data_IF_556270495079
#
_entry.id   IF_556270495079
#
_cell.length_a   1.000
_cell.length_b   1.000
_cell.length_c   1.000
_cell.angle_alpha   90.00
_cell.angle_beta   90.00
_cell.angle_gamma   90.00
#
_symmetry.space_group_name_H-M   'P 1'
#
loop_
_entity.id
_entity.type
_entity.pdbx_description
1 polymer ?
#
# COMPACT_ATOMS: atom_id res chain seq x y z
N UNK A 1 22.99 24.25 -8.07
CA UNK A 1 23.44 22.97 -8.41
C UNK A 1 21.40 22.69 -8.48
N UNK A 2 21.24 21.74 -9.44
CA UNK A 2 19.23 21.17 -8.99
C UNK A 2 19.73 20.57 -7.50
N UNK A 3 18.70 20.90 -7.14
CA UNK A 3 18.29 20.79 -5.64
C UNK A 3 18.72 18.72 -5.80
N UNK A 4 19.49 18.69 -5.15
CA UNK A 4 19.54 17.08 -4.49
C UNK A 4 18.81 16.72 -3.58
N UNK A 5 17.84 15.70 -3.85
CA UNK A 5 16.76 15.30 -2.88
C UNK A 5 17.26 14.55 -1.68
N UNK A 6 16.97 15.22 -0.36
CA UNK A 6 17.29 15.20 0.62
C UNK A 6 16.82 13.49 1.54
N UNK A 7 17.68 12.90 1.94
CA UNK A 7 16.89 11.65 2.69
C UNK A 7 15.84 11.61 2.78
N UNK A 8 14.61 13.11 2.91
CA UNK A 8 13.36 13.42 3.89
C UNK A 8 12.36 13.33 2.73
N UNK A 9 13.44 13.51 1.56
CA UNK A 9 12.23 14.00 0.04
C UNK A 9 12.47 12.65 -0.46
N UNK A 10 13.31 11.60 -0.48
CA UNK A 10 13.26 10.26 -0.70
C UNK A 10 12.24 9.25 -0.45
N UNK A 11 12.14 9.17 1.10
CA UNK A 11 11.68 8.83 1.87
C UNK A 11 9.61 9.16 1.60
N UNK A 12 9.43 10.65 1.32
CA UNK A 12 8.23 11.19 1.09
C UNK A 12 8.23 10.69 -0.56
N UNK A 13 9.40 10.29 -0.97
CA UNK A 13 9.29 10.16 -3.02
C UNK A 13 8.74 9.03 -2.90
N UNK A 14 9.08 7.94 -1.67
CA UNK A 14 9.16 6.29 -2.14
C UNK A 14 8.07 6.10 -1.88
N UNK A 15 6.98 6.49 -0.77
CA UNK A 15 5.78 6.63 -0.38
C UNK A 15 4.28 6.56 -0.92
N UNK A 16 4.84 8.22 -1.31
CA UNK A 16 3.93 9.05 -2.55
C UNK A 16 3.84 8.02 -3.76
N UNK A 17 5.25 7.96 -4.61
CA UNK A 17 5.22 6.85 -5.78
C UNK A 17 4.87 5.26 -5.33
N UNK A 18 5.35 4.96 -4.42
CA UNK A 18 4.44 3.58 -3.94
C UNK A 18 2.63 3.77 -4.08
N UNK A 19 2.08 4.49 -3.51
CA UNK A 19 1.00 4.39 -3.45
C UNK A 19 0.69 4.84 -4.66
N UNK A 20 0.83 5.74 -5.48
CA UNK A 20 0.73 6.30 -7.02
C UNK A 20 0.80 4.80 -8.09
N UNK A 21 1.72 4.12 -7.80
CA UNK A 21 1.85 2.89 -8.45
C UNK A 21 0.70 1.83 -7.91
N UNK A 22 0.78 1.40 -6.88
CA UNK A 22 -0.26 1.13 -6.52
C UNK A 22 -1.61 1.20 -7.48
N UNK A 23 -2.04 2.25 -6.86
CA UNK A 23 -3.28 3.21 -7.29
C UNK A 23 -3.52 2.98 -8.53
N UNK A 24 -2.20 3.02 -9.79
CA UNK A 24 -2.02 3.39 -11.28
C UNK A 24 -2.24 1.56 -11.41
N UNK A 25 -2.18 0.72 -11.13
CA UNK A 25 -1.90 -0.52 -11.07
C UNK A 25 -2.81 -1.85 -11.06
N UNK A 26 -3.58 -0.78 -9.67
CA UNK A 26 -5.10 -1.73 -9.23
C UNK A 26 -5.89 -2.07 -10.16
N UNK A 27 -6.20 -1.26 -11.65
CA UNK A 27 -7.32 -1.48 -12.36
C UNK A 27 -6.73 -2.71 -13.47
N UNK A 28 -5.48 -2.88 -13.52
CA UNK A 28 -5.06 -4.04 -14.45
C UNK A 28 -4.56 -5.25 -13.88
N UNK A 29 -4.35 -5.49 -12.45
CA UNK A 29 -3.72 -6.19 -11.76
C UNK A 29 -3.88 -7.86 -12.21
N UNK A 30 -4.71 -8.22 -12.45
CA UNK A 30 -5.26 -9.48 -13.33
C UNK A 30 -5.12 -9.82 -14.73
N UNK A 31 -4.95 -8.73 -15.15
CA UNK A 31 -5.10 -8.82 -16.69
C UNK A 31 -3.89 -9.00 -17.94
N UNK A 32 -4.02 -9.52 -18.07
CA UNK A 32 -2.47 -9.94 -19.60
C UNK A 32 -2.71 -8.50 -20.24
N UNK A 33 -0.98 -8.14 -20.78
CA UNK A 33 -0.40 -6.92 -21.72
C UNK A 33 -1.31 -7.11 -22.93
N UNK A 34 -2.23 -7.98 -23.37
CA UNK A 34 -2.90 -7.94 -24.35
C UNK A 34 -4.21 -7.33 -24.33
N UNK A 35 -4.76 -7.40 -23.33
CA UNK A 35 -6.31 -6.73 -22.57
C UNK A 35 -5.68 -5.37 -21.97
N UNK A 36 -4.64 -5.15 -21.20
CA UNK A 36 -4.53 -3.68 -21.04
C UNK A 36 -4.36 -3.04 -21.88
N UNK A 37 -3.89 -3.39 -23.49
CA UNK A 37 -3.47 -2.76 -24.75
C UNK A 37 -4.13 -2.44 -25.64
N UNK A 38 -5.52 -3.26 -25.49
CA UNK A 38 -6.95 -3.30 -25.52
C UNK A 38 -8.12 -2.31 -25.22
N UNK A 39 -7.93 -2.40 -23.87
CA UNK A 39 -8.86 -1.21 -22.75
C UNK A 39 -7.65 -0.26 -22.86
N UNK A 40 -6.75 0.47 -22.93
CA UNK A 40 -6.19 1.15 -22.59
C UNK A 40 -5.23 1.90 -23.66
N UNK A 41 -5.34 1.46 -24.86
CA UNK A 41 -4.49 1.42 -26.16
C UNK A 41 -2.89 1.39 -26.07
N UNK A 42 -2.46 1.75 -26.98
CA UNK A 42 -0.98 1.56 -27.12
C UNK A 42 0.12 1.82 -26.20
N UNK A 43 -0.42 2.73 -25.46
CA UNK A 43 0.91 3.14 -24.18
C UNK A 43 -0.16 2.39 -22.56
N UNK A 44 -0.88 1.30 -22.91
CA UNK A 44 -1.08 0.95 -21.26
C UNK A 44 -2.02 1.96 -20.66
N UNK A 45 -2.13 2.13 -19.07
CA UNK A 45 -2.49 2.68 -18.46
C UNK A 45 -1.60 3.55 -17.90
N UNK A 46 -2.36 4.78 -18.23
CA UNK A 46 -1.50 6.15 -17.88
C UNK A 46 -2.18 7.26 -16.94
N UNK A 47 -3.45 6.74 -16.65
CA UNK A 47 -4.12 7.30 -15.42
C UNK A 47 -5.18 6.99 -15.02
N UNK A 48 -5.15 6.90 -13.76
CA UNK A 48 -5.80 6.55 -12.84
C UNK A 48 -6.84 5.93 -13.25
N UNK A 49 -7.42 4.66 -13.34
CA UNK A 49 -9.00 4.47 -13.98
C UNK A 49 -9.90 3.02 -12.60
N UNK A 50 -10.87 2.91 -12.65
CA UNK A 50 -11.75 2.40 -12.02
C UNK A 50 -11.11 0.85 -11.72
N UNK A 51 -10.15 0.63 -10.65
CA UNK A 51 -9.92 -0.65 -9.90
C UNK A 51 -10.58 -1.37 -8.88
N UNK A 52 -11.16 -0.69 -7.89
CA UNK A 52 -12.39 -0.40 -6.98
C UNK A 52 -12.83 0.74 -6.48
N UNK A 53 -13.14 1.18 -5.48
CA UNK A 53 -14.29 1.81 -5.15
C UNK A 53 -14.16 3.33 -6.07
N UNK A 54 -13.23 4.11 -6.44
CA UNK A 54 -12.95 5.44 -7.07
C UNK A 54 -11.61 5.21 -7.83
N UNK A 55 -11.83 5.94 -8.77
CA UNK A 55 -10.51 5.86 -9.84
C UNK A 55 -9.09 5.90 -8.65
N UNK A 56 -7.94 5.68 -8.75
CA UNK A 56 -7.08 5.94 -8.09
C UNK A 56 -7.19 5.74 -6.41
N UNK A 57 -8.50 4.95 -6.04
CA UNK A 57 -7.95 3.99 -4.61
C UNK A 57 -6.65 3.16 -4.79
N UNK A 58 -6.02 3.50 -3.61
CA UNK A 58 -5.01 2.47 -3.13
C UNK A 58 -5.66 1.15 -2.38
N UNK A 59 -4.80 0.13 -2.73
CA UNK A 59 -5.44 -1.38 -2.17
C UNK A 59 -4.31 -1.48 -0.81
N UNK A 60 -4.46 -2.68 -1.02
CA UNK A 60 -3.47 -3.45 0.25
C UNK A 60 -2.63 -3.36 0.27
N UNK A 61 -1.71 -3.22 -0.54
CA UNK A 61 -0.09 -2.39 -0.87
C UNK A 61 0.20 -1.46 0.28
N UNK A 62 -0.24 -0.56 -0.53
CA UNK A 62 -0.41 1.01 0.10
C UNK A 62 -1.34 0.38 1.89
N UNK A 63 -1.64 0.43 2.09
CA UNK A 63 -2.66 0.23 3.30
C UNK A 63 -1.83 -0.38 4.41
N UNK A 64 -1.72 -1.58 4.28
CA UNK A 64 -0.62 -2.48 4.88
C UNK A 64 0.62 -2.03 4.87
N UNK A 65 1.47 -1.20 3.82
CA UNK A 65 2.72 -0.25 4.33
C UNK A 65 2.47 0.44 5.30
N UNK A 66 1.13 1.33 5.42
CA UNK A 66 0.90 2.31 6.27
C UNK A 66 0.93 1.55 7.55
N UNK A 67 0.07 0.45 8.01
CA UNK A 67 0.08 -0.18 9.19
C UNK A 67 1.81 -0.68 9.60
N UNK A 68 2.03 -1.06 8.69
CA UNK A 68 3.50 -1.30 9.32
C UNK A 68 4.50 -0.13 9.58
N UNK A 69 4.30 1.18 8.67
CA UNK A 69 5.06 2.07 9.55
C UNK A 69 4.34 2.55 10.72
N UNK A 70 2.94 2.15 11.35
CA UNK A 70 2.61 2.43 12.42
C UNK A 70 3.14 1.32 13.46
N UNK A 71 3.38 0.57 13.23
CA UNK A 71 3.72 -0.98 13.97
C UNK A 71 5.09 -0.27 14.56
N UNK A 72 6.10 -0.05 13.33
CA UNK A 72 7.45 0.97 13.07
C UNK A 72 7.60 1.59 14.87
N UNK A 73 6.64 2.77 14.57
CA UNK A 73 6.20 3.78 14.60
C UNK A 73 6.26 3.38 16.52
N UNK A 74 5.03 2.13 17.31
CA UNK A 74 4.72 1.94 17.91
C UNK A 74 5.97 1.04 18.53
N UNK A 75 6.89 0.57 17.81
CA UNK A 75 8.00 -0.17 18.79
C UNK A 75 9.17 0.91 19.22
N UNK A 76 9.28 1.58 18.46
CA UNK A 76 9.81 2.93 18.62
C UNK A 76 9.06 3.57 20.27
N UNK A 77 8.27 3.98 20.07
CA UNK A 77 7.85 4.43 21.40
C UNK A 77 7.52 3.56 22.64
N UNK A 78 8.23 2.38 22.50
CA UNK A 78 8.05 1.30 23.47
C UNK A 78 6.63 0.35 23.65
N UNK A 79 5.73 0.36 23.14
CA UNK A 79 4.84 -0.29 22.72
C UNK A 79 5.45 -2.51 22.41
N UNK A 80 6.38 -2.64 22.75
CA UNK A 80 6.33 -4.02 22.12
C UNK A 80 8.00 -3.69 21.45
N UNK A 81 8.65 -5.09 20.89
CA UNK A 81 9.69 -5.24 20.14
C UNK A 81 8.66 -4.74 18.39
N UNK A 82 9.80 -5.05 17.41
CA UNK A 82 9.17 -4.37 15.96
C UNK A 82 8.57 -5.36 15.67
N UNK A 83 8.29 -6.92 16.03
CA UNK A 83 7.50 -7.63 15.74
C UNK A 83 6.70 -7.88 16.01
N UNK A 84 6.03 -7.53 17.31
CA UNK A 84 4.68 -7.43 18.29
C UNK A 84 4.12 -6.91 17.84
N UNK A 85 4.44 -5.32 18.02
CA UNK A 85 3.89 -4.27 17.54
C UNK A 85 3.27 -4.35 15.78
N UNK A 86 4.62 -4.28 14.82
CA UNK A 86 4.18 -4.75 13.61
C UNK A 86 3.11 -5.68 13.59
N UNK A 87 3.03 -6.90 13.84
CA UNK A 87 1.78 -7.91 13.59
C UNK A 87 0.70 -7.30 14.52
N UNK A 88 0.31 -6.47 15.46
CA UNK A 88 -0.70 -6.17 15.75
C UNK A 88 -1.56 -4.96 14.88
N UNK A 89 -0.39 -4.06 14.29
CA UNK A 89 -1.05 -3.02 13.56
C UNK A 89 -2.04 -3.86 12.36
N UNK A 90 -1.27 -4.73 11.28
CA UNK A 90 -1.34 -6.07 10.84
C UNK A 90 -2.85 -6.44 10.95
N UNK A 91 -2.89 -6.75 12.59
CA UNK A 91 -4.49 -7.36 12.90
C UNK A 91 -5.20 -5.97 13.26
N UNK A 92 -5.25 -4.77 13.21
CA UNK A 92 -5.62 -3.73 13.68
C UNK A 92 -6.26 -3.50 11.74
N UNK A 93 -5.66 -3.45 11.32
CA UNK A 93 -5.38 -3.56 8.96
C UNK A 93 -6.83 -4.52 8.71
N UNK A 94 -6.47 -6.24 9.37
CA UNK A 94 -7.62 -7.42 9.31
C UNK A 94 -9.07 -6.54 9.69
N UNK A 95 -8.84 -5.94 10.98
CA UNK A 95 -10.14 -5.63 11.29
C UNK A 95 -10.96 -4.80 10.78
N UNK A 96 -9.97 -3.58 9.72
CA UNK A 96 -10.84 -2.58 8.79
C UNK A 96 -11.47 -3.40 7.86
N UNK A 97 -10.57 -4.44 7.09
CA UNK A 97 -11.71 -5.40 6.22
C UNK A 97 -12.93 -6.12 6.58
N UNK A 98 -12.87 -5.78 8.03
CA UNK A 98 -14.53 -6.46 7.98
C UNK A 98 -13.95 -8.10 8.80
N UNK A 99 -12.77 -8.36 8.77
CA UNK A 99 -12.28 -9.68 9.24
C UNK A 99 -11.60 -10.02 10.82
N UNK A 100 -11.54 -10.93 11.00
CA UNK A 100 -11.06 -11.20 12.58
C UNK A 100 -10.50 -12.48 12.21
N UNK A 101 -8.84 -11.99 13.17
CA UNK A 101 -7.99 -13.01 13.45
C UNK A 101 -8.80 -14.92 13.42
N UNK A 102 -8.26 -16.08 13.29
CA UNK A 102 -8.50 -17.16 13.35
C UNK A 102 -8.22 -16.78 14.96
N UNK A 103 -8.94 -17.58 15.62
CA UNK A 103 -8.54 -18.16 17.05
C UNK A 103 -6.94 -18.37 17.55
N UNK A 104 -6.93 -19.01 16.96
CA UNK A 104 -5.30 -19.40 17.53
C UNK A 104 -4.02 -18.08 17.64
N UNK A 105 -4.49 -17.17 16.76
CA UNK A 105 -3.55 -16.22 16.66
C UNK A 105 -3.82 -14.70 17.66
N UNK A 106 -5.17 -15.27 18.60
CA UNK A 106 -5.64 -14.32 19.68
C UNK A 106 -5.21 -15.11 21.04
N UNK A 107 -4.76 -16.59 21.24
CA UNK A 107 -4.34 -17.13 22.15
C UNK A 107 -2.54 -16.62 22.25
#
# INVERSE_FOLDING_TARGET
>A
MPNTPTPLDRFRGCLLAGATGDALGAPVEFMCRTEILHRFGAAGITTFAPGYDYPGAITDDTQMTLFTAEGLLAAWLGEGDVAVATARSYLSWLRTQHEWPYEPLLA
#
